data_IF_477406077335
#
_entry.id   IF_477406077335
#
_cell.length_a   1.000
_cell.length_b   1.000
_cell.length_c   1.000
_cell.angle_alpha   90.00
_cell.angle_beta   90.00
_cell.angle_gamma   90.00
#
_symmetry.space_group_name_H-M   'P 1'
#
loop_
_entity.id
_entity.type
_entity.pdbx_description
1 polymer ?
#
# COMPACT_ATOMS: atom_id res chain seq x y z
N UNK A 1 -2.93 6.94 28.95
CA UNK A 1 -2.39 5.94 28.69
C UNK A 1 -1.07 5.53 28.33
N UNK A 2 0.02 5.09 28.90
CA UNK A 2 1.29 4.88 28.64
C UNK A 2 1.15 4.34 27.27
N UNK A 3 1.73 4.57 26.07
CA UNK A 3 2.00 3.66 24.77
C UNK A 3 2.68 2.50 25.13
N UNK A 4 2.46 1.64 25.34
CA UNK A 4 2.92 0.19 26.07
C UNK A 4 3.79 -0.14 24.87
N UNK A 5 3.94 -0.02 23.84
CA UNK A 5 4.76 -0.25 22.87
C UNK A 5 6.08 0.89 22.45
N UNK A 6 5.86 1.63 22.41
CA UNK A 6 6.69 2.66 22.81
C UNK A 6 8.38 2.24 23.77
N UNK A 7 9.26 2.27 22.92
CA UNK A 7 10.61 2.05 23.00
C UNK A 7 11.76 3.16 22.80
N UNK A 8 12.16 3.79 23.24
CA UNK A 8 12.95 5.01 22.89
C UNK A 8 14.38 4.83 22.09
N UNK A 9 14.46 5.18 20.68
CA UNK A 9 15.67 4.87 20.35
C UNK A 9 17.12 5.44 20.34
N UNK A 10 17.91 5.17 20.39
CA UNK A 10 18.87 5.90 21.08
C UNK A 10 19.89 7.22 20.16
N UNK A 11 19.01 7.12 18.75
CA UNK A 11 19.50 8.26 17.83
C UNK A 11 17.97 9.09 17.88
N UNK A 12 18.00 10.66 17.76
CA UNK A 12 17.10 11.64 17.43
C UNK A 12 16.25 10.95 15.57
N UNK A 13 14.75 10.64 15.65
CA UNK A 13 14.55 10.20 14.65
C UNK A 13 14.99 11.11 12.83
N UNK A 14 15.19 12.30 13.07
CA UNK A 14 15.97 12.55 12.09
C UNK A 14 17.43 12.29 11.30
N UNK A 15 18.49 11.51 12.68
CA UNK A 15 19.35 10.72 12.38
C UNK A 15 19.47 9.15 11.83
N UNK A 16 18.39 8.84 12.71
CA UNK A 16 17.99 7.43 12.08
C UNK A 16 17.82 7.43 10.49
N UNK A 17 18.64 5.97 10.34
CA UNK A 17 18.67 5.91 8.73
C UNK A 17 17.35 5.37 8.06
N UNK A 18 16.64 6.39 6.60
CA UNK A 18 15.69 5.71 6.39
C UNK A 18 14.88 4.73 6.05
N UNK A 19 15.84 3.26 5.88
CA UNK A 19 15.35 2.13 6.10
C UNK A 19 15.25 0.98 7.57
N UNK A 20 15.71 2.05 8.46
CA UNK A 20 15.10 1.53 9.46
C UNK A 20 14.05 2.22 10.03
N UNK A 21 13.82 3.01 9.72
CA UNK A 21 12.78 4.22 9.64
C UNK A 21 11.34 3.53 9.10
N UNK A 22 11.69 3.04 7.86
CA UNK A 22 10.79 2.21 7.21
C UNK A 22 10.36 0.95 8.07
N UNK A 23 11.72 0.34 8.04
CA UNK A 23 10.78 -1.11 8.67
C UNK A 23 10.10 -1.19 9.60
N UNK A 24 10.43 -0.34 10.22
CA UNK A 24 9.35 -0.03 11.70
C UNK A 24 7.71 0.63 11.16
N UNK A 25 8.30 1.63 10.18
CA UNK A 25 6.59 2.05 9.36
C UNK A 25 5.59 1.04 9.03
N UNK A 26 6.63 0.28 7.84
CA UNK A 26 5.88 -1.08 8.14
C UNK A 26 4.95 -1.82 8.60
N UNK A 27 5.89 -2.46 9.76
CA UNK A 27 5.07 -2.62 10.57
C UNK A 27 3.77 -2.39 11.62
N UNK A 28 4.06 -0.51 11.80
CA UNK A 28 2.89 0.29 12.10
C UNK A 28 1.87 0.59 11.38
N UNK A 29 2.33 0.46 9.80
CA UNK A 29 0.79 0.32 9.22
C UNK A 29 0.17 -0.92 8.82
N UNK A 30 0.99 -2.27 9.20
CA UNK A 30 0.67 -3.44 8.77
C UNK A 30 -0.58 -3.65 10.12
N UNK A 31 -0.35 -3.30 11.18
CA UNK A 31 -0.84 -3.15 12.61
C UNK A 31 -2.23 -2.27 12.19
N UNK A 32 -2.04 -0.97 11.42
CA UNK A 32 -3.13 -0.23 11.62
C UNK A 32 -3.97 -1.06 10.96
N UNK A 33 -4.04 -1.60 9.85
CA UNK A 33 -4.54 -1.93 8.75
C UNK A 33 -5.34 -3.59 9.02
N UNK A 34 -4.47 -3.96 10.11
CA UNK A 34 -5.46 -5.77 10.47
C UNK A 34 -6.27 -4.79 11.45
N UNK A 35 -5.99 -4.09 12.62
CA UNK A 35 -6.75 -3.38 13.27
C UNK A 35 -8.14 -3.10 12.49
N UNK A 36 -7.99 -1.97 11.47
CA UNK A 36 -9.14 -1.82 10.64
C UNK A 36 -9.94 -2.85 9.95
N UNK A 37 -9.41 -3.89 9.47
CA UNK A 37 -9.98 -5.10 9.07
C UNK A 37 -9.97 -6.13 9.87
N UNK A 38 -10.18 -6.44 11.07
CA UNK A 38 -10.78 -7.03 12.05
C UNK A 38 -11.81 -6.27 12.61
N UNK A 39 -11.94 -5.01 12.70
CA UNK A 39 -13.42 -4.15 12.91
C UNK A 39 -14.47 -4.36 12.20
N UNK A 40 -14.23 -5.46 10.98
CA UNK A 40 -15.22 -5.51 9.85
C UNK A 40 -15.79 -6.73 10.29
N UNK A 41 -16.63 -7.61 9.67
CA UNK A 41 -17.89 -8.53 10.01
C UNK A 41 -17.46 -10.13 9.57
N UNK A 42 -16.42 -9.88 8.82
CA UNK A 42 -15.19 -11.26 8.28
C UNK A 42 -14.95 -11.48 8.82
N UNK A 43 -14.14 -12.15 9.69
CA UNK A 43 -13.33 -12.63 10.43
C UNK A 43 -12.73 -14.39 9.26
N UNK A 44 -12.32 -14.67 8.33
CA UNK A 44 -12.07 -15.43 8.16
C UNK A 44 -10.57 -15.27 7.51
N UNK A 45 -9.39 -16.32 8.08
CA UNK A 45 -8.14 -15.56 7.79
C UNK A 45 -7.77 -15.44 6.67
N UNK A 46 -8.12 -16.26 5.71
CA UNK A 46 -7.84 -16.12 3.84
C UNK A 46 -8.54 -14.79 3.87
N UNK A 47 -9.20 -14.12 3.96
CA UNK A 47 -10.07 -13.23 3.57
C UNK A 47 -9.46 -11.80 4.47
N UNK A 48 -9.19 -11.88 5.42
CA UNK A 48 -8.15 -10.69 6.15
C UNK A 48 -6.84 -10.81 5.59
N UNK A 49 -6.32 -11.55 5.13
CA UNK A 49 -4.92 -11.64 4.65
C UNK A 49 -5.04 -11.24 2.96
N UNK A 50 -6.02 -11.39 2.52
CA UNK A 50 -6.30 -10.80 0.94
C UNK A 50 -6.29 -9.24 1.00
N UNK A 51 -7.33 -9.15 1.75
CA UNK A 51 -7.94 -7.51 2.10
C UNK A 51 -6.66 -6.50 2.53
N UNK A 52 -5.66 -7.30 3.84
CA UNK A 52 -4.43 -6.54 3.98
C UNK A 52 -3.88 -6.63 2.85
N UNK A 53 -3.45 -7.14 2.39
CA UNK A 53 -2.36 -7.27 0.82
C UNK A 53 -3.11 -6.39 0.04
N UNK A 54 -3.97 -5.84 -0.21
CA UNK A 54 -4.49 -4.83 -1.00
C UNK A 54 -4.02 -3.31 -0.73
N UNK A 55 -4.06 -3.43 0.83
CA UNK A 55 -3.55 -1.90 1.64
C UNK A 55 -2.12 -1.75 1.81
N UNK A 56 -1.44 -3.25 1.98
CA UNK A 56 0.10 -3.01 2.12
C UNK A 56 1.07 -3.42 0.90
N UNK A 57 0.73 -3.57 -0.22
CA UNK A 57 1.25 -3.87 -1.13
C UNK A 57 2.30 -2.29 -1.56
N UNK A 58 3.27 -2.41 -2.33
CA UNK A 58 4.29 -1.68 -2.43
C UNK A 58 3.57 -0.38 -4.12
N UNK A 59 2.61 -1.16 -4.63
CA UNK A 59 1.89 -0.32 -5.46
C UNK A 59 1.04 0.73 -4.80
N UNK A 60 -0.30 -0.02 -3.78
CA UNK A 60 -0.51 0.67 -2.76
C UNK A 60 -0.74 1.95 -2.14
N UNK A 61 0.76 1.76 -1.71
CA UNK A 61 1.39 2.70 -0.90
C UNK A 61 2.13 3.74 -1.49
N UNK A 62 2.21 3.34 -3.01
CA UNK A 62 2.84 3.97 -3.63
C UNK A 62 2.03 5.15 -3.89
N UNK A 63 0.39 4.65 -4.35
CA UNK A 63 -0.35 5.57 -4.59
C UNK A 63 -0.76 6.21 -3.90
N UNK A 64 -0.69 5.88 -2.48
CA UNK A 64 -1.37 6.75 -1.62
C UNK A 64 -0.53 7.60 -1.06
N UNK A 65 0.56 7.73 -1.14
CA UNK A 65 1.54 8.58 -0.83
C UNK A 65 1.33 9.38 -2.54
N UNK A 66 1.27 9.59 -3.22
CA UNK A 66 0.70 10.47 -4.39
C UNK A 66 0.16 11.03 -3.99
N UNK A 67 -1.30 10.85 -3.43
CA UNK A 67 -2.17 11.34 -3.19
C UNK A 67 -2.47 12.11 -2.14
N UNK A 68 -1.19 12.03 -0.80
CA UNK A 68 -1.15 12.93 0.20
C UNK A 68 0.07 13.44 -0.05
N UNK A 69 0.83 13.70 -1.08
CA UNK A 69 1.70 14.65 -0.82
C UNK A 69 1.61 16.07 -1.00
N UNK A 70 -0.02 16.67 -1.18
CA UNK A 70 -0.39 17.91 -1.06
C UNK A 70 -0.18 18.54 0.48
N UNK A 71 -0.90 17.34 1.52
CA UNK A 71 -0.82 17.31 2.95
C UNK A 71 -0.06 16.95 3.55
N UNK A 72 0.93 17.11 3.26
CA UNK A 72 2.61 16.89 4.13
C UNK A 72 2.67 17.98 4.51
N UNK A 73 3.46 18.13 5.10
CA UNK A 73 4.20 19.37 6.00
C UNK A 73 5.93 19.42 5.25
N UNK A 74 6.55 20.87 5.31
CA UNK A 74 7.84 20.52 4.85
C UNK A 74 8.82 19.80 5.31
N UNK A 75 8.67 19.56 6.67
CA UNK A 75 9.06 18.09 7.23
C UNK A 75 8.93 17.16 6.92
N UNK A 76 7.76 16.68 6.74
CA UNK A 76 7.39 15.26 6.20
C UNK A 76 7.65 15.18 4.78
N UNK A 77 7.57 15.68 4.05
CA UNK A 77 8.00 15.97 2.63
C UNK A 77 9.76 15.50 2.63
N UNK A 78 10.87 16.34 3.40
CA UNK A 78 11.56 16.17 3.60
C UNK A 78 12.38 14.66 3.88
N UNK A 79 11.54 13.76 4.83
CA UNK A 79 11.19 12.89 5.45
C UNK A 79 11.30 11.87 4.35
N UNK A 80 10.18 12.31 3.58
CA UNK A 80 9.30 11.72 2.30
C UNK A 80 10.58 11.02 1.13
N UNK A 81 11.18 12.40 0.90
CA UNK A 81 12.20 12.86 -0.20
C UNK A 81 13.97 11.48 0.51
N UNK A 82 14.09 11.58 1.65
CA UNK A 82 14.95 10.79 2.21
C UNK A 82 14.93 9.18 1.92
N UNK A 83 13.54 8.94 2.22
CA UNK A 83 13.23 7.42 2.26
C UNK A 83 13.42 7.38 0.80
N UNK A 84 12.67 7.97 -0.32
CA UNK A 84 12.50 7.44 -1.38
C UNK A 84 14.05 7.52 -2.26
N UNK A 85 15.35 7.76 -1.37
CA UNK A 85 16.48 7.83 -2.05
C UNK A 85 17.33 7.52 -1.68
N UNK A 86 16.60 6.47 0.01
CA UNK A 86 17.36 5.63 0.43
C UNK A 86 17.92 4.36 -0.78
N UNK A 87 18.93 3.82 -0.46
CA UNK A 87 19.88 2.81 -1.53
C UNK A 87 19.69 1.58 -0.64
N UNK A 88 18.72 0.41 -0.83
CA UNK A 88 18.98 -0.71 -0.43
C UNK A 88 19.61 -1.59 -1.23
N UNK A 89 20.97 -2.08 -0.92
CA UNK A 89 22.01 -2.60 -1.48
C UNK A 89 21.45 -3.90 -2.36
N UNK A 90 20.23 -4.22 -2.15
CA UNK A 90 19.42 -5.46 -3.46
C UNK A 90 17.86 -4.35 -3.53
N UNK A 91 17.09 -4.52 -4.99
CA UNK A 91 15.73 -4.51 -5.30
C UNK A 91 15.17 -5.62 -5.91
N UNK A 92 13.80 -5.82 -5.18
CA UNK A 92 13.23 -7.19 -5.55
C UNK A 92 13.19 -7.02 -7.21
N UNK A 93 13.58 -8.33 -7.93
CA UNK A 93 14.14 -8.68 -8.90
C UNK A 93 12.55 -8.56 -9.97
N UNK A 94 11.27 -8.51 -8.67
CA UNK A 94 9.91 -8.21 -9.26
C UNK A 94 9.16 -7.30 -9.45
N UNK A 95 10.07 -6.42 -8.50
CA UNK A 95 9.06 -4.88 -7.98
C UNK A 95 9.15 -4.12 -9.16
N UNK A 96 8.60 -3.54 -9.05
CA UNK A 96 8.82 -2.17 -9.95
C UNK A 96 9.03 -1.13 -8.91
N UNK A 97 10.54 -0.80 -9.42
CA UNK A 97 11.45 0.43 -8.79
C UNK A 97 10.81 1.41 -7.77
N UNK A 98 10.37 1.65 -8.78
CA UNK A 98 9.54 3.35 -8.48
C UNK A 98 8.77 3.14 -7.20
N UNK A 99 7.61 1.73 -7.68
CA UNK A 99 6.72 2.11 -6.30
C UNK A 99 7.20 1.30 -5.12
N UNK A 100 8.46 0.57 -5.34
CA UNK A 100 9.36 0.19 -4.24
C UNK A 100 9.89 1.31 -3.41
N UNK A 101 10.47 2.41 -4.52
CA UNK A 101 10.98 3.41 -3.59
C UNK A 101 9.90 4.45 -3.11
N UNK A 102 9.00 4.67 -3.92
CA UNK A 102 7.76 5.05 -2.96
C UNK A 102 6.44 4.55 -1.20
N UNK A 103 7.09 3.38 -1.99
CA UNK A 103 6.54 2.51 -0.73
C UNK A 103 7.66 3.12 0.12
N UNK A 104 8.31 2.36 0.20
CA UNK A 104 9.61 2.58 1.24
C UNK A 104 9.89 4.02 1.74
N UNK A 105 9.67 5.33 0.81
CA UNK A 105 9.09 6.70 1.52
C UNK A 105 8.19 6.80 2.53
N UNK A 106 7.10 5.95 2.15
CA UNK A 106 5.96 6.49 2.72
C UNK A 106 5.84 5.84 4.22
N UNK A 107 6.14 4.55 4.22
CA UNK A 107 7.04 3.60 5.71
C UNK A 107 8.05 4.67 6.42
N UNK A 108 8.68 4.91 5.56
CA UNK A 108 10.02 5.90 6.11
C UNK A 108 9.12 6.70 7.45
N UNK A 109 8.32 7.78 6.57
CA UNK A 109 7.84 8.76 7.23
C UNK A 109 6.30 8.10 8.24
N UNK A 110 6.21 6.94 8.29
CA UNK A 110 5.43 6.28 9.35
C UNK A 110 6.16 5.93 10.85
N UNK A 111 7.51 5.59 10.16
CA UNK A 111 8.33 5.00 11.34
C UNK A 111 9.12 6.39 11.71
N UNK A 112 9.35 7.74 11.32
CA UNK A 112 9.80 9.08 11.55
C UNK A 112 8.35 9.02 12.75
N UNK A 113 7.60 9.64 12.27
CA UNK A 113 6.06 10.18 13.26
C UNK A 113 5.81 9.13 14.27
N UNK A 114 5.95 8.19 14.22
CA UNK A 114 6.15 6.68 15.67
C UNK A 114 7.11 7.65 16.90
N UNK A 115 7.81 7.36 16.02
CA UNK A 115 9.74 7.96 17.10
C UNK A 115 9.70 9.21 17.23
N UNK A 116 8.85 10.42 16.49
CA UNK A 116 8.46 11.54 17.25
C UNK A 116 7.07 11.55 18.01
N UNK A 117 6.44 10.53 18.34
CA UNK A 117 5.25 10.45 19.00
C UNK A 117 4.42 11.29 18.28
N UNK A 118 4.08 11.52 17.42
CA UNK A 118 3.37 12.69 17.12
C UNK A 118 2.00 10.98 15.83
N UNK A 119 1.81 10.97 17.50
CA UNK A 119 0.59 9.79 17.59
C UNK A 119 -0.76 10.13 16.85
N UNK A 120 -1.23 11.59 16.67
CA UNK A 120 -2.65 11.96 16.24
C UNK A 120 -2.43 12.42 14.63
N UNK A 121 -1.26 12.79 14.26
CA UNK A 121 -0.68 13.01 12.87
C UNK A 121 -0.17 11.64 11.90
N UNK A 122 0.44 10.72 12.49
CA UNK A 122 0.42 9.17 12.41
C UNK A 122 -0.65 8.74 11.75
N UNK A 123 -2.16 8.94 12.89
CA UNK A 123 -3.33 8.29 12.77
C UNK A 123 -3.67 9.14 11.36
N UNK A 124 -3.54 10.44 11.14
CA UNK A 124 -4.15 11.02 10.64
C UNK A 124 -3.37 10.67 8.81
N UNK A 125 -2.41 10.72 8.95
CA UNK A 125 -1.61 10.12 7.62
C UNK A 125 -2.10 8.35 7.25
N UNK A 126 -2.13 7.81 8.13
CA UNK A 126 -2.92 6.19 7.66
C UNK A 126 -4.43 6.43 7.38
N UNK A 127 -5.20 7.43 7.76
CA UNK A 127 -6.39 7.66 7.25
C UNK A 127 -6.52 8.33 6.14
N UNK A 128 -5.85 9.18 5.56
CA UNK A 128 -5.61 9.75 4.26
C UNK A 128 -5.09 8.64 3.41
N UNK A 129 -4.53 7.57 3.78
CA UNK A 129 -3.90 6.51 2.80
C UNK A 129 -5.05 5.68 2.48
N UNK A 130 -6.54 5.94 3.40
CA UNK A 130 -7.26 4.91 3.00
C UNK A 130 -8.56 5.41 2.05
N UNK A 131 -8.03 6.79 1.66
CA UNK A 131 -9.48 7.65 1.07
C UNK A 131 -8.86 7.01 -0.22
N UNK A 132 -10.58 7.94 -0.92
CA UNK A 132 -10.90 6.81 -2.25
C UNK A 132 -10.55 7.85 -3.25
N UNK A 133 -10.23 8.04 -4.05
CA UNK A 133 -10.76 9.14 -5.07
C UNK A 133 -11.82 9.44 -5.23
N UNK A 134 -12.22 10.25 -5.98
CA UNK A 134 -14.09 10.90 -5.96
C UNK A 134 -14.78 9.68 -6.88
N UNK A 135 -14.71 8.74 -7.23
CA UNK A 135 -15.18 7.51 -7.71
C UNK A 135 -15.19 6.33 -6.65
N UNK A 136 -15.22 6.60 -5.64
CA UNK A 136 -15.08 5.31 -4.38
C UNK A 136 -14.53 4.33 -4.46
N UNK A 137 -13.25 4.05 -5.43
CA UNK A 137 -12.73 2.82 -5.68
C UNK A 137 -11.03 2.86 -4.83
N UNK A 138 -11.06 1.98 -3.80
CA UNK A 138 -9.14 1.71 -3.54
C UNK A 138 -8.36 1.97 -4.23
N UNK A 139 -7.40 2.95 -4.10
CA UNK A 139 -6.23 3.54 -5.42
C UNK A 139 -5.67 1.89 -6.13
N UNK A 140 -5.91 0.81 -5.46
CA UNK A 140 -5.00 -0.28 -6.14
C UNK A 140 -6.42 -1.49 -7.02
N UNK A 141 -7.69 -0.76 -6.73
CA UNK A 141 -8.39 -1.62 -8.06
C UNK A 141 -8.74 -1.60 -9.19
N UNK A 142 -7.80 -1.94 -10.18
CA UNK A 142 -7.78 -1.83 -11.81
C UNK A 142 -8.39 -3.41 -11.52
N UNK A 143 -9.47 -3.23 -12.04
CA UNK A 143 -10.75 -4.86 -12.45
C UNK A 143 -9.61 -6.09 -13.33
N UNK A 144 -9.59 -6.93 -13.14
CA UNK A 144 -9.34 -8.01 -13.82
C UNK A 144 -11.14 -8.18 -14.58
N UNK A 145 -11.04 -7.97 -15.54
CA UNK A 145 -12.17 -8.55 -16.49
C UNK A 145 -11.52 -9.46 -17.08
N UNK A 146 -11.44 -10.60 -17.23
CA UNK A 146 -11.27 -12.13 -17.89
C UNK A 146 -10.41 -12.33 -19.31
N UNK A 147 -9.55 -12.72 -19.48
CA UNK A 147 -8.74 -13.05 -20.66
C UNK A 147 -9.90 -14.86 -20.52
N UNK A 148 -10.47 -14.94 -21.68
CA UNK A 148 -11.01 -16.38 -21.72
C UNK A 148 -10.56 -16.27 -22.99
N UNK A 149 -9.60 -17.29 -23.80
CA UNK A 149 -9.70 -17.63 -25.01
C UNK A 149 -10.75 -18.46 -25.52
N UNK A 150 -10.99 -18.99 -26.27
CA UNK A 150 -10.41 -20.05 -27.26
C UNK A 150 -11.51 -19.63 -28.78
N UNK A 151 -10.39 -19.98 -29.69
CA UNK A 151 -10.60 -19.91 -31.17
C UNK A 151 -10.90 -21.63 -31.21
N UNK A 152 -12.64 -22.25 -31.86
CA UNK A 152 -12.60 -23.04 -32.29
C UNK A 152 -13.98 -22.41 -33.38
N UNK A 153 -12.96 -22.83 -34.68
CA UNK A 153 -13.24 -23.28 -36.27
C UNK A 153 -15.23 -23.66 -36.60
N UNK A 154 -15.62 -22.81 -37.48
CA UNK A 154 -16.62 -22.61 -38.51
C UNK A 154 -16.21 -24.29 -39.49
N UNK A 155 -16.81 -24.98 -39.56
CA UNK A 155 -16.82 -26.04 -40.82
C UNK A 155 -17.94 -25.55 -41.86
N UNK A 156 -17.56 -25.54 -42.80
CA UNK A 156 -18.51 -25.89 -43.68
C UNK A 156 -19.27 -26.91 -43.99
N UNK A 157 -20.26 -26.67 -44.26
CA UNK A 157 -21.04 -28.10 -45.03
C UNK A 157 -22.54 -28.37 -45.83
N UNK A 158 -23.02 -28.13 -46.99
CA UNK A 158 -23.88 -27.65 -47.95
C UNK A 158 -25.23 -29.09 -47.52
N UNK A 159 -26.28 -27.99 -48.41
CA UNK A 159 -27.51 -28.39 -48.75
C UNK A 159 -28.27 -29.80 -48.33
N UNK A 160 -29.37 -29.59 -48.24
CA UNK A 160 -31.10 -30.08 -48.99
C UNK A 160 -31.88 -30.07 -48.22
N UNK A 161 -32.97 -29.35 -49.32
CA UNK A 161 -34.40 -29.83 -49.28
C UNK A 161 -35.58 -29.94 -48.57
N UNK A 162 -36.13 -29.21 -49.49
CA UNK A 162 -38.06 -29.38 -49.46
C UNK A 162 -38.37 -28.83 -48.30
N UNK A 163 -39.82 -28.11 -48.39
CA UNK A 163 -41.17 -28.33 -48.16
C UNK A 163 -41.15 -26.53 -48.65
N UNK A 164 -42.40 -25.51 -49.41
CA UNK A 164 -43.44 -26.54 -50.18
C UNK A 164 -43.36 -25.67 -51.52
#
# INVERSE_FOLDING_TARGET
MENCFYIPPAKPPEQINPLVLAYLGDTVYDLFIRQKLIVGKNHRPDYLHKQASRYVSAKAQAEALRVMLPALSDEERDVVKRGRNAKSGTVPKNANVIDYRQSTAFECLLGYLYYKERHERLREIMELSLAKDAGGKLVCEKTKTARGSDSSAAPAAASSGKSE
#
